data_IF_750638717464
#
_entry.id   IF_750638717464
#
_cell.length_a   1.000
_cell.length_b   1.000
_cell.length_c   1.000
_cell.angle_alpha   90.00
_cell.angle_beta   90.00
_cell.angle_gamma   90.00
#
_symmetry.space_group_name_H-M   'P 1'
#
loop_
_entity.id
_entity.type
_entity.pdbx_description
1 polymer ?
#
# COMPACT_ATOMS: atom_id res chain seq x y z
N UNK A 1 6.46 6.35 -6.17
CA UNK A 1 6.36 7.69 -6.83
C UNK A 1 6.75 7.55 -8.60
N UNK A 2 7.70 6.90 -8.62
CA UNK A 2 7.87 6.29 -10.17
C UNK A 2 6.75 6.08 -10.94
N UNK A 3 6.16 5.07 -10.65
CA UNK A 3 4.82 4.42 -10.81
C UNK A 3 3.84 5.73 -11.01
N UNK A 4 3.69 6.51 -9.98
CA UNK A 4 2.56 7.64 -10.00
C UNK A 4 3.14 8.70 -11.16
N UNK A 5 4.08 8.83 -11.48
CA UNK A 5 4.70 9.45 -12.70
C UNK A 5 4.16 8.80 -13.82
N UNK A 6 4.15 7.87 -14.58
CA UNK A 6 4.32 7.02 -15.16
C UNK A 6 2.98 6.98 -16.00
N UNK A 7 1.89 6.56 -14.95
CA UNK A 7 0.66 6.27 -14.68
C UNK A 7 0.01 7.60 -14.56
N UNK A 8 0.23 8.31 -13.72
CA UNK A 8 -0.94 9.89 -13.61
C UNK A 8 -0.11 11.21 -14.24
N UNK A 9 0.99 10.90 -14.59
CA UNK A 9 1.97 12.24 -14.96
C UNK A 9 1.84 13.45 -13.71
N UNK A 10 2.36 12.59 -12.77
CA UNK A 10 2.17 13.34 -11.49
C UNK A 10 3.34 14.32 -11.45
N UNK A 11 4.03 15.21 -11.37
CA UNK A 11 5.41 16.08 -11.35
C UNK A 11 5.57 15.79 -9.90
N UNK A 12 7.25 15.62 -9.01
CA UNK A 12 7.30 15.25 -7.54
C UNK A 12 8.77 15.96 -7.92
N UNK A 13 8.68 16.91 -6.83
CA UNK A 13 9.61 17.99 -6.41
C UNK A 13 11.10 17.02 -6.04
N UNK A 14 12.23 17.66 -6.20
CA UNK A 14 13.30 16.91 -5.63
C UNK A 14 13.41 16.60 -4.54
N UNK A 15 13.08 17.50 -3.34
CA UNK A 15 13.04 17.21 -1.72
C UNK A 15 11.76 16.40 -1.42
N UNK A 16 10.98 15.72 -2.57
CA UNK A 16 9.73 14.96 -2.27
C UNK A 16 10.45 13.41 -2.52
N UNK A 17 11.52 13.39 -3.87
CA UNK A 17 12.17 12.17 -3.68
C UNK A 17 13.48 11.89 -2.74
N UNK A 18 14.03 13.27 -2.29
CA UNK A 18 15.02 12.98 -0.87
C UNK A 18 14.45 12.39 0.09
N UNK A 19 12.56 12.96 0.83
CA UNK A 19 12.21 12.10 1.74
C UNK A 19 11.93 10.91 1.23
N UNK A 20 11.45 10.59 0.42
CA UNK A 20 11.20 9.06 0.31
C UNK A 20 11.91 7.67 -0.02
N UNK A 21 13.74 8.92 -0.48
CA UNK A 21 14.46 7.88 -0.30
C UNK A 21 14.87 7.46 1.26
N UNK A 22 15.08 8.44 2.27
CA UNK A 22 15.17 8.55 3.57
C UNK A 22 14.11 8.14 4.21
N UNK A 23 13.14 7.73 3.87
CA UNK A 23 11.74 6.91 4.56
C UNK A 23 11.96 5.00 3.76
N UNK A 24 12.58 4.63 2.80
CA UNK A 24 13.15 3.50 1.99
C UNK A 24 14.59 3.23 3.13
N UNK A 25 15.20 3.90 2.97
CA UNK A 25 16.77 3.75 3.85
C UNK A 25 16.50 3.81 5.29
N UNK A 26 15.77 4.28 6.18
CA UNK A 26 15.26 3.87 7.49
C UNK A 26 14.49 2.64 7.63
N UNK A 27 13.50 2.81 6.70
CA UNK A 27 12.74 1.16 6.94
C UNK A 27 13.89 0.00 6.50
N UNK A 28 14.19 -0.22 5.42
CA UNK A 28 15.52 -0.99 5.26
C UNK A 28 16.54 -0.98 6.40
N UNK A 29 16.97 -0.42 7.38
CA UNK A 29 17.79 -0.30 8.13
C UNK A 29 17.39 -0.97 9.04
N UNK A 30 16.11 -0.66 9.51
CA UNK A 30 15.37 -1.20 10.55
C UNK A 30 14.95 -2.89 10.00
N UNK A 31 14.48 -3.13 9.07
CA UNK A 31 14.27 -4.35 8.60
C UNK A 31 15.33 -5.55 8.73
N UNK A 32 16.30 -4.69 8.28
CA UNK A 32 17.83 -5.53 8.15
C UNK A 32 18.40 -5.87 9.37
N UNK A 33 18.39 -4.94 10.66
CA UNK A 33 18.69 -4.82 11.98
C UNK A 33 18.11 -5.82 12.98
N UNK A 34 16.65 -6.00 12.22
CA UNK A 34 15.46 -6.74 12.95
C UNK A 34 15.42 -8.40 12.38
N UNK A 35 16.47 -8.62 11.35
CA UNK A 35 16.50 -10.12 10.69
C UNK A 35 17.56 -10.59 12.05
N UNK A 36 17.32 -11.97 11.93
CA UNK A 36 17.78 -12.69 12.67
C UNK A 36 18.84 -13.51 11.70
N UNK A 37 20.26 -13.88 11.97
CA UNK A 37 21.27 -14.61 10.99
C UNK A 37 20.74 -15.72 10.70
N UNK A 38 20.09 -16.04 9.76
CA UNK A 38 19.72 -17.26 9.44
C UNK A 38 21.35 -18.06 8.44
N UNK A 39 21.24 -19.42 9.22
CA UNK A 39 22.68 -20.32 8.52
C UNK A 39 22.12 -20.92 7.30
N UNK A 40 23.10 -20.01 5.48
CA UNK A 40 22.95 -20.12 4.27
C UNK A 40 23.47 -21.55 3.68
N UNK A 41 22.85 -22.14 3.04
CA UNK A 41 23.37 -23.48 2.64
C UNK A 41 23.43 -23.06 0.96
N UNK A 42 24.10 -23.85 0.24
CA UNK A 42 24.37 -23.68 -1.02
C UNK A 42 22.93 -23.86 -2.26
N UNK A 43 22.25 -24.55 -1.50
CA UNK A 43 21.17 -25.04 -2.70
C UNK A 43 20.06 -23.43 -2.84
N UNK A 44 20.89 -22.69 -1.98
CA UNK A 44 19.74 -21.26 -1.99
C UNK A 44 20.52 -20.08 -3.20
N UNK A 45 21.15 -20.39 -3.98
CA UNK A 45 21.34 -19.43 -4.85
C UNK A 45 20.49 -19.52 -6.11
N UNK A 46 19.98 -20.19 -6.61
CA UNK A 46 19.13 -20.15 -7.76
C UNK A 46 17.45 -19.83 -7.11
N UNK A 47 17.44 -20.33 -5.61
CA UNK A 47 16.10 -19.38 -5.26
C UNK A 47 16.19 -18.03 -4.77
N UNK A 48 17.81 -17.59 -4.86
CA UNK A 48 18.03 -16.28 -4.41
C UNK A 48 17.35 -15.33 -5.84
N UNK A 49 17.66 -16.06 -6.61
CA UNK A 49 17.73 -15.25 -8.38
C UNK A 49 16.19 -14.96 -8.58
N UNK A 50 15.19 -16.14 -8.72
CA UNK A 50 14.11 -16.30 -8.62
C UNK A 50 13.29 -15.41 -7.96
N UNK A 51 13.70 -15.45 -6.13
CA UNK A 51 13.08 -14.93 -4.81
C UNK A 51 13.30 -13.00 -5.22
N UNK A 52 14.47 -12.60 -6.03
CA UNK A 52 14.71 -11.65 -6.40
C UNK A 52 14.02 -11.04 -7.30
N UNK A 53 13.33 -11.60 -8.84
CA UNK A 53 12.64 -11.24 -9.30
C UNK A 53 11.23 -11.30 -8.77
N UNK A 54 11.03 -12.40 -7.97
CA UNK A 54 9.63 -12.41 -7.63
C UNK A 54 9.30 -11.21 -6.98
N UNK A 55 10.08 -10.50 -6.19
CA UNK A 55 10.09 -9.47 -5.12
C UNK A 55 10.30 -7.83 -5.85
N UNK A 56 10.57 -7.97 -6.94
CA UNK A 56 10.60 -6.96 -8.01
C UNK A 56 9.56 -6.94 -8.93
N UNK A 57 9.26 -8.07 -9.15
CA UNK A 57 7.82 -8.46 -9.60
C UNK A 57 6.45 -7.90 -8.73
N UNK A 58 6.66 -8.01 -7.09
CA UNK A 58 6.11 -7.88 -6.28
C UNK A 58 5.71 -6.28 -5.97
N UNK A 59 7.04 -5.61 -5.96
CA UNK A 59 6.95 -4.23 -5.48
C UNK A 59 6.60 -3.28 -7.07
N UNK A 60 6.62 -3.89 -8.39
CA UNK A 60 6.07 -3.35 -8.81
C UNK A 60 4.36 -3.40 -9.35
N UNK A 61 3.71 -4.39 -9.25
CA UNK A 61 2.39 -4.52 -8.78
C UNK A 61 1.87 -3.79 -7.25
N UNK A 62 2.57 -3.88 -6.77
CA UNK A 62 2.20 -3.29 -5.06
C UNK A 62 2.23 -1.52 -5.87
N UNK A 63 3.13 -1.41 -6.51
CA UNK A 63 3.07 0.27 -7.09
C UNK A 63 2.25 0.44 -7.81
N UNK A 64 2.09 -0.10 -8.69
CA UNK A 64 0.71 0.27 -9.63
C UNK A 64 0.07 -0.02 -9.18
N UNK A 65 -0.57 -0.89 -8.06
CA UNK A 65 -2.54 -0.91 -7.84
C UNK A 65 -3.01 0.23 -7.34
N UNK A 66 -2.53 1.07 -6.39
CA UNK A 66 -2.84 2.31 -5.90
C UNK A 66 -2.86 3.16 -6.78
N UNK A 67 -1.81 3.06 -7.81
CA UNK A 67 -1.93 4.72 -8.75
C UNK A 67 -2.55 4.14 -9.84
N UNK A 68 -2.92 3.11 -10.44
CA UNK A 68 -4.13 2.75 -11.00
C UNK A 68 -5.73 2.93 -10.60
N UNK A 69 -6.17 2.27 -9.12
CA UNK A 69 -7.06 3.08 -8.81
C UNK A 69 -7.59 3.87 -8.36
N UNK A 70 -6.71 4.96 -8.10
CA UNK A 70 -6.48 6.53 -7.96
C UNK A 70 -7.21 6.72 -9.51
N UNK A 71 -6.29 6.74 -10.77
CA UNK A 71 -6.60 7.03 -11.81
C UNK A 71 -8.00 6.36 -12.08
N UNK A 72 -8.34 5.50 -11.95
CA UNK A 72 -10.06 4.78 -12.08
C UNK A 72 -10.89 5.87 -11.36
N UNK A 73 -10.54 5.99 -9.99
CA UNK A 73 -11.65 7.14 -9.65
C UNK A 73 -11.38 8.53 -9.82
N UNK A 74 -10.63 8.69 -10.22
CA UNK A 74 -10.22 10.68 -10.72
C UNK A 74 -10.75 10.52 -12.75
N UNK A 75 -10.92 9.53 -13.27
CA UNK A 75 -11.60 9.28 -14.62
C UNK A 75 -13.28 9.30 -14.47
N UNK A 76 -13.68 10.21 -15.55
CA UNK A 76 -15.02 10.05 -15.43
C UNK A 76 -15.44 8.96 -16.36
N UNK A 77 -16.66 8.35 -16.27
CA UNK A 77 -17.50 8.52 -14.84
C UNK A 77 -17.18 8.11 -13.68
N UNK A 78 -17.23 8.90 -12.43
CA UNK A 78 -16.67 8.42 -10.99
C UNK A 78 -17.08 7.14 -10.48
N UNK A 79 -16.20 6.38 -10.78
CA UNK A 79 -16.49 4.52 -10.25
C UNK A 79 -17.10 4.98 -8.26
N UNK A 80 -17.73 4.49 -7.81
CA UNK A 80 -17.73 4.32 -6.55
C UNK A 80 -16.78 3.32 -6.24
N UNK A 81 -15.95 3.60 -4.75
CA UNK A 81 -14.84 2.80 -4.04
C UNK A 81 -15.49 1.68 -3.51
N UNK A 82 -16.89 1.41 -3.70
CA UNK A 82 -17.81 -0.60 -3.38
C UNK A 82 -17.59 -1.06 -4.62
N UNK A 83 -18.12 -0.53 -5.75
CA UNK A 83 -17.99 -0.94 -6.73
C UNK A 83 -16.45 -1.85 -7.62
N UNK A 84 -15.29 -0.90 -7.20
CA UNK A 84 -13.86 -1.42 -7.07
C UNK A 84 -14.10 -2.24 -5.95
N UNK A 85 -14.09 -2.00 -5.34
CA UNK A 85 -14.32 -3.22 -4.24
C UNK A 85 -14.52 -4.54 -4.87
N UNK A 86 -15.87 -4.44 -5.25
CA UNK A 86 -16.65 -5.82 -5.58
C UNK A 86 -15.84 -5.91 -6.66
N UNK A 87 -15.38 -5.53 -7.68
CA UNK A 87 -15.22 -6.12 -8.70
C UNK A 87 -13.47 -6.76 -8.44
N UNK A 88 -12.75 -6.25 -8.03
CA UNK A 88 -11.52 -6.77 -7.40
C UNK A 88 -11.74 -8.36 -6.59
N UNK A 89 -12.71 -8.39 -5.78
CA UNK A 89 -13.04 -9.43 -4.97
C UNK A 89 -13.57 -10.37 -5.53
N UNK A 90 -14.50 -9.79 -6.57
CA UNK A 90 -15.22 -11.07 -7.84
C UNK A 90 -13.98 -11.48 -8.32
N UNK A 91 -13.27 -10.64 -9.48
CA UNK A 91 -12.39 -11.35 -10.00
C UNK A 91 -11.07 -12.00 -9.27
N UNK A 92 -10.68 -11.20 -8.03
CA UNK A 92 -9.99 -12.73 -7.41
C UNK A 92 -10.56 -13.93 -6.90
N UNK A 93 -12.05 -13.78 -6.44
CA UNK A 93 -12.57 -15.06 -5.82
C UNK A 93 -12.49 -16.26 -7.22
N UNK A 94 -12.89 -15.38 -8.88
CA UNK A 94 -12.60 -16.53 -9.85
C UNK A 94 -11.66 -16.80 -10.38
N UNK A 95 -10.40 -16.14 -10.00
CA UNK A 95 -8.84 -16.78 -10.21
C UNK A 95 -8.73 -17.54 -8.72
N UNK A 96 -9.06 -17.34 -7.63
CA UNK A 96 -8.56 -18.50 -6.06
C UNK A 96 -9.46 -19.74 -6.50
N UNK A 97 -10.74 -19.57 -6.67
CA UNK A 97 -12.19 -20.70 -7.49
C UNK A 97 -10.93 -21.78 -8.36
N UNK A 98 -11.04 -21.05 -9.83
CA UNK A 98 -9.81 -21.61 -10.82
C UNK A 98 -8.02 -22.51 -10.06
N UNK A 99 -8.05 -21.92 -9.58
CA UNK A 99 -6.35 -22.44 -8.70
C UNK A 99 -6.53 -23.73 -8.00
N UNK A 100 -7.76 -23.43 -7.44
CA UNK A 100 -8.37 -24.47 -6.51
C UNK A 100 -8.55 -26.01 -7.21
N UNK A 101 -9.18 -25.52 -8.54
CA UNK A 101 -9.74 -26.51 -8.85
C UNK A 101 -9.25 -27.15 -9.77
N UNK A 102 -7.70 -26.65 -10.30
CA UNK A 102 -6.34 -27.44 -10.95
C UNK A 102 -5.28 -28.04 -10.20
N UNK A 103 -5.80 -27.76 -8.96
CA UNK A 103 -4.78 -28.27 -8.31
C UNK A 103 -5.58 -29.61 -7.44
N UNK A 104 -7.16 -29.66 -8.11
CA UNK A 104 -7.51 -30.50 -7.48
C UNK A 104 -8.31 -30.48 -5.59
N UNK A 105 -7.61 -29.65 -5.08
CA UNK A 105 -8.16 -29.36 -3.61
C UNK A 105 -9.26 -28.24 -2.77
N UNK A 106 -10.13 -28.66 -3.86
CA UNK A 106 -11.39 -27.82 -3.84
C UNK A 106 -12.28 -28.76 -2.67
N UNK A 107 -12.51 -29.58 -3.10
CA UNK A 107 -13.44 -30.55 -2.50
C UNK A 107 -13.10 -31.25 -0.87
N UNK A 108 -11.61 -31.21 -0.97
CA UNK A 108 -11.27 -31.48 0.39
C UNK A 108 -11.17 -30.22 1.40
N UNK A 109 -10.86 -29.20 0.66
CA UNK A 109 -10.51 -28.06 1.65
C UNK A 109 -12.14 -27.57 2.21
N UNK A 110 -13.15 -27.64 1.51
CA UNK A 110 -14.29 -27.80 1.64
C UNK A 110 -14.81 -28.80 2.96
N UNK A 111 -14.17 -30.17 3.26
CA UNK A 111 -14.95 -30.97 4.05
C UNK A 111 -13.99 -30.80 5.31
N UNK A 112 -12.83 -30.15 4.98
CA UNK A 112 -12.01 -29.85 6.09
C UNK A 112 -12.85 -28.68 7.19
N UNK A 113 -13.40 -27.66 6.10
CA UNK A 113 -14.11 -26.56 6.87
C UNK A 113 -14.94 -26.89 7.57
N UNK A 114 -16.06 -27.65 7.10
CA UNK A 114 -17.41 -28.00 7.74
C UNK A 114 -16.65 -29.41 8.77
N UNK A 115 -15.79 -29.72 8.68
CA UNK A 115 -15.42 -31.10 9.57
C UNK A 115 -14.77 -29.97 11.10
N UNK A 116 -14.08 -28.95 11.15
CA UNK A 116 -13.54 -28.20 12.00
C UNK A 116 -14.56 -26.53 12.33
N UNK A 117 -14.72 -27.03 13.04
CA UNK A 117 -15.69 -25.18 13.61
C UNK A 117 -14.71 -24.36 14.19
N UNK A 118 -13.61 -24.39 14.80
CA UNK A 118 -12.81 -23.21 15.23
C UNK A 118 -12.05 -23.30 13.95
N UNK A 119 -11.55 -24.04 12.87
CA UNK A 119 -11.79 -23.11 11.84
C UNK A 119 -12.11 -22.10 10.85
N UNK A 120 -13.44 -22.91 11.04
CA UNK A 120 -15.09 -22.20 10.35
C UNK A 120 -14.89 -20.42 10.52
N UNK A 121 -14.86 -20.69 12.06
CA UNK A 121 -14.91 -19.51 13.26
C UNK A 121 -13.58 -18.21 12.90
N UNK A 122 -12.73 -18.85 12.31
CA UNK A 122 -11.47 -18.22 12.67
C UNK A 122 -11.48 -17.38 11.25
N UNK A 123 -11.62 -18.41 9.96
CA UNK A 123 -11.49 -17.57 8.83
C UNK A 123 -13.07 -16.58 8.60
N UNK A 124 -14.09 -17.10 9.53
CA UNK A 124 -15.01 -16.08 9.08
C UNK A 124 -14.83 -14.89 10.12
N UNK A 125 -13.88 -14.78 10.91
CA UNK A 125 -13.50 -13.17 11.53
C UNK A 125 -12.38 -12.91 10.60
N UNK A 126 -11.38 -13.69 10.18
CA UNK A 126 -10.39 -13.13 9.36
C UNK A 126 -10.88 -11.95 8.29
N UNK A 127 -12.14 -12.92 7.21
CA UNK A 127 -13.01 -12.31 6.39
C UNK A 127 -13.37 -11.07 6.69
N UNK A 128 -13.96 -11.19 7.90
CA UNK A 128 -14.78 -9.63 8.33
C UNK A 128 -13.96 -8.74 8.49
N UNK A 129 -12.76 -8.98 9.32
CA UNK A 129 -11.95 -8.26 9.48
C UNK A 129 -11.17 -7.40 8.42
N UNK A 130 -10.80 -8.30 7.58
CA UNK A 130 -10.09 -8.18 6.23
C UNK A 130 -11.15 -7.50 5.08
N UNK A 131 -12.54 -7.59 4.95
CA UNK A 131 -13.53 -6.86 4.27
C UNK A 131 -13.65 -5.31 4.99
N UNK A 132 -13.50 -5.08 6.31
CA UNK A 132 -13.33 -4.22 7.09
C UNK A 132 -12.19 -3.28 6.81
N UNK A 133 -10.86 -3.93 7.07
CA UNK A 133 -9.98 -3.17 6.31
C UNK A 133 -9.47 -2.97 4.89
N UNK A 134 -10.06 -3.75 3.93
CA UNK A 134 -10.11 -3.11 2.76
C UNK A 134 -11.55 -2.07 2.24
N UNK A 135 -12.08 -1.78 2.84
CA UNK A 135 -12.97 -0.93 3.01
C UNK A 135 -12.17 0.38 3.98
N UNK A 136 -11.57 0.28 4.10
CA UNK A 136 -10.25 2.00 4.87
C UNK A 136 -9.15 1.78 4.10
N UNK A 137 -8.54 0.86 2.94
CA UNK A 137 -7.44 0.86 1.96
C UNK A 137 -8.16 1.43 0.84
N UNK A 138 -9.73 1.25 0.15
CA UNK A 138 -9.99 2.58 -0.48
C UNK A 138 -10.61 3.84 -0.24
N UNK A 139 -10.71 3.86 0.97
CA UNK A 139 -11.27 5.20 1.33
C UNK A 139 -10.01 6.11 1.06
N UNK A 140 -8.58 5.81 1.65
CA UNK A 140 -7.48 6.35 2.18
C UNK A 140 -6.79 6.86 1.00
N UNK A 141 -7.08 5.33 -0.25
CA UNK A 141 -6.59 5.51 -1.87
C UNK A 141 -7.46 6.90 -2.51
N UNK A 142 -8.60 6.66 -2.51
CA UNK A 142 -9.64 7.60 -3.28
C UNK A 142 -9.43 9.47 -2.57
N UNK A 143 -9.40 8.92 -0.84
CA UNK A 143 -9.45 10.84 -0.73
C UNK A 143 -7.82 11.10 -0.26
N UNK A 144 -6.96 10.40 -0.15
CA UNK A 144 -5.36 10.65 0.27
C UNK A 144 -4.36 10.39 -0.76
N UNK A 145 -4.63 9.50 -2.06
CA UNK A 145 -4.20 8.86 -3.08
C UNK A 145 -3.24 7.49 -2.41
N UNK A 146 -2.46 6.98 -3.57
CA UNK A 146 -1.26 6.04 -3.33
C UNK A 146 0.08 6.04 -2.62
N UNK A 147 -0.14 7.78 -2.80
CA UNK A 147 1.24 8.14 -1.54
C UNK A 147 1.05 7.92 -0.20
N UNK A 148 0.20 8.84 0.09
CA UNK A 148 -0.44 8.43 1.63
C UNK A 148 -0.61 6.76 1.97
N UNK A 149 -1.27 6.10 1.40
CA UNK A 149 -1.75 4.66 1.56
C UNK A 149 -0.15 4.40 1.68
N UNK A 150 1.35 4.46 0.82
CA UNK A 150 1.94 3.48 1.14
C UNK A 150 3.16 4.19 2.68
N UNK A 151 3.06 5.18 2.43
CA UNK A 151 3.49 5.85 3.68
C UNK A 151 2.27 5.25 5.07
N UNK A 152 1.36 4.54 5.17
CA UNK A 152 0.33 3.62 6.34
C UNK A 152 0.79 2.60 6.54
N UNK A 153 0.69 1.87 5.00
CA UNK A 153 1.68 0.59 5.18
C UNK A 153 2.66 0.39 5.62
N UNK A 154 3.43 1.27 5.00
CA UNK A 154 4.96 1.06 5.57
C UNK A 154 5.06 1.31 7.44
N UNK A 155 4.24 2.24 7.77
CA UNK A 155 3.85 2.61 9.53
C UNK A 155 3.19 1.17 10.51
N UNK A 156 2.38 0.41 9.44
CA UNK A 156 1.70 -0.99 9.71
C UNK A 156 2.50 -1.40 10.08
N UNK A 157 3.81 -1.73 9.34
CA UNK A 157 4.39 -2.96 8.88
C UNK A 157 5.37 -2.77 10.06
N UNK A 158 6.09 -1.36 10.24
CA UNK A 158 6.93 -0.90 10.96
C UNK A 158 6.65 -1.17 12.65
N UNK A 159 5.34 -0.91 13.12
CA UNK A 159 4.58 -0.88 14.79
C UNK A 159 4.31 -2.47 14.43
N UNK A 160 3.78 -3.36 13.56
CA UNK A 160 3.65 -4.47 13.93
C UNK A 160 5.43 -5.52 14.03
N UNK A 161 6.40 -5.34 13.32
CA UNK A 161 7.58 -5.40 14.03
C UNK A 161 8.28 -4.80 15.17
N UNK A 162 8.04 -4.10 15.58
CA UNK A 162 7.96 -3.18 16.91
C UNK A 162 7.16 -3.86 18.11
N UNK A 163 6.18 -4.27 17.62
CA UNK A 163 5.40 -4.86 18.97
C UNK A 163 5.42 -6.51 18.74
N UNK A 164 5.83 -7.35 17.54
CA UNK A 164 6.70 -8.07 17.35
C UNK A 164 7.22 -8.39 18.76
N UNK A 165 8.43 -8.21 18.41
CA UNK A 165 9.56 -7.76 19.18
C UNK A 165 9.70 -7.39 20.56
N UNK A 166 8.69 -7.01 21.04
CA UNK A 166 8.17 -6.61 22.22
C UNK A 166 7.68 -7.71 22.99
N UNK A 167 6.73 -8.45 22.52
CA UNK A 167 5.93 -9.59 22.83
C UNK A 167 6.90 -10.86 22.77
N UNK A 168 7.82 -10.92 21.86
CA UNK A 168 8.42 -12.41 21.29
C UNK A 168 9.79 -11.89 22.58
N UNK A 169 10.03 -10.93 23.26
CA UNK A 169 11.29 -10.46 23.70
C UNK A 169 12.96 -10.91 23.24
N UNK A 170 12.42 -9.99 21.77
CA UNK A 170 13.67 -10.20 21.14
C UNK A 170 14.31 -8.63 21.54
N UNK A 171 15.92 -8.47 21.45
CA UNK A 171 16.32 -7.02 21.77
C UNK A 171 16.03 -6.57 20.03
N UNK A 172 15.71 -5.55 20.69
CA UNK A 172 15.71 -4.51 19.60
C UNK A 172 17.52 -3.80 19.42
N UNK A 173 18.11 -4.25 17.83
CA UNK A 173 19.23 -3.71 17.78
C UNK A 173 19.30 -1.90 17.85
N UNK A 174 20.63 -1.68 18.17
CA UNK A 174 20.22 0.09 18.33
C UNK A 174 20.12 0.41 16.96
N UNK A 175 20.68 -0.16 16.12
CA UNK A 175 20.28 -0.03 14.67
C UNK A 175 19.33 0.29 14.12
N UNK A 176 18.39 -0.89 14.55
CA UNK A 176 17.50 -0.84 14.06
C UNK A 176 16.31 0.29 14.93
N UNK A 177 16.61 0.82 16.27
CA UNK A 177 16.13 2.49 16.97
C UNK A 177 16.54 3.27 15.98
N UNK A 178 18.02 3.29 15.59
CA UNK A 178 17.84 4.54 14.54
C UNK A 178 17.33 4.63 13.29
N UNK A 179 16.86 3.35 12.62
CA UNK A 179 15.96 3.30 11.13
C UNK A 179 14.78 3.43 11.87
N UNK A 180 14.37 3.54 13.31
CA UNK A 180 13.07 3.78 13.16
C UNK A 180 12.86 5.02 13.20
N UNK A 181 14.00 6.07 14.30
CA UNK A 181 13.95 7.61 14.31
C UNK A 181 13.82 7.98 12.69
N UNK A 182 14.63 7.23 11.64
CA UNK A 182 14.44 7.74 10.14
C UNK A 182 13.62 8.06 10.04
N UNK A 183 12.80 6.89 9.67
CA UNK A 183 11.15 6.94 9.53
C UNK A 183 10.13 8.09 9.66
N UNK A 184 10.40 7.68 11.13
CA UNK A 184 9.41 8.57 11.73
C UNK A 184 10.18 10.16 11.31
N UNK A 185 11.04 10.71 11.53
CA UNK A 185 11.63 11.96 11.19
C UNK A 185 11.16 12.15 8.97
N UNK A 186 11.05 11.32 8.80
CA UNK A 186 10.53 11.46 7.18
C UNK A 186 9.41 11.63 7.08
N UNK A 187 8.66 10.93 7.57
CA UNK A 187 6.69 11.08 7.67
C UNK A 187 6.61 11.98 8.11
N UNK A 188 7.56 12.85 9.50
CA UNK A 188 6.98 13.82 9.94
C UNK A 188 7.19 15.37 8.94
N UNK A 189 8.43 15.00 8.20
CA UNK A 189 8.81 16.26 7.12
C UNK A 189 8.09 15.93 5.80
N UNK A 190 7.79 14.75 5.73
CA UNK A 190 6.51 14.81 4.59
C UNK A 190 5.22 15.31 4.95
N UNK A 191 5.07 15.06 5.88
CA UNK A 191 3.57 15.64 6.22
C UNK A 191 3.50 17.11 6.57
N UNK A 192 4.38 17.68 7.04
CA UNK A 192 4.71 19.43 7.06
C UNK A 192 4.85 19.77 6.13
N UNK A 193 5.20 19.37 5.19
CA UNK A 193 5.33 20.46 3.64
C UNK A 193 3.98 19.47 2.84
N UNK A 194 3.51 18.58 2.80
CA UNK A 194 2.15 18.54 2.65
C UNK A 194 1.39 19.27 3.00
N UNK A 195 1.36 19.74 3.89
CA UNK A 195 0.24 20.45 4.47
C UNK A 195 0.75 22.33 4.44
N UNK A 196 1.78 22.50 4.00
CA UNK A 196 2.37 23.85 3.75
C UNK A 196 1.64 23.79 1.90
N UNK A 197 2.50 22.70 1.24
CA UNK A 197 2.16 23.01 -0.13
C UNK A 197 0.36 23.18 -0.73
N UNK A 198 -0.03 22.36 -0.19
CA UNK A 198 -1.84 22.19 -0.03
C UNK A 198 -2.08 23.82 0.71
N UNK A 199 -1.53 24.16 1.22
CA UNK A 199 -1.78 26.52 1.76
C UNK A 199 -1.44 27.07 1.06
N UNK A 200 -0.14 26.86 0.41
CA UNK A 200 0.07 27.67 -0.94
C UNK A 200 -0.61 27.62 -2.23
N UNK A 201 -1.11 26.49 -2.54
CA UNK A 201 -1.82 26.29 -3.85
C UNK A 201 -3.31 26.48 -3.70
N UNK A 202 -4.13 26.40 -2.41
CA UNK A 202 -5.25 27.09 -2.37
C UNK A 202 -5.71 28.02 -2.93
N UNK A 203 -4.76 29.36 -2.97
CA UNK A 203 -5.31 30.78 -3.74
C UNK A 203 -5.33 30.63 -4.79
N UNK A 204 -4.44 29.70 -5.61
CA UNK A 204 -4.45 30.13 -7.14
C UNK A 204 -5.44 28.93 -7.83
N UNK A 205 -5.64 27.68 -7.37
CA UNK A 205 -6.95 26.53 -7.93
C UNK A 205 -7.71 27.45 -7.79
N UNK A 206 -8.53 28.62 -6.28
CA UNK A 206 -9.97 29.08 -6.54
C UNK A 206 -9.64 30.79 -7.61
N UNK A 207 -8.53 30.91 -7.70
CA UNK A 207 -8.45 31.95 -8.82
C UNK A 207 -9.23 31.21 -10.34
N UNK A 208 -8.36 29.95 -10.61
CA UNK A 208 -8.58 29.87 -11.97
C UNK A 208 -10.15 29.17 -12.37
N UNK A 209 -10.24 28.84 -11.50
CA UNK A 209 -12.17 28.05 -10.99
C UNK A 209 -12.90 28.83 -11.21
N UNK A 210 -12.62 29.90 -10.47
CA UNK A 210 -13.49 31.50 -10.98
C UNK A 210 -13.27 32.35 -12.43
N UNK A 211 -11.61 31.70 -12.45
CA UNK A 211 -11.67 32.78 -14.37
C UNK A 211 -12.40 31.33 -15.31
N UNK A 212 -12.61 30.40 -15.17
CA UNK A 212 -13.36 29.67 -15.69
C UNK A 212 -14.51 29.66 -15.47
N UNK A 213 -15.15 30.05 -14.53
CA UNK A 213 -16.60 30.03 -14.39
C UNK A 213 -16.91 31.56 -15.04
N UNK A 214 -15.95 32.03 -15.11
CA UNK A 214 -16.69 33.79 -15.53
C UNK A 214 -16.78 33.50 -17.01
N UNK A 215 -15.34 33.50 -17.51
CA UNK A 215 -15.74 32.65 -18.72
C UNK A 215 -16.40 31.86 -20.14
N UNK A 216 -17.04 30.23 -19.00
CA UNK A 216 -17.94 29.93 -19.09
C UNK A 216 -19.91 30.87 -19.28
N UNK A 217 -19.33 31.75 -18.11
CA UNK A 217 -21.04 32.63 -18.42
C UNK A 217 -21.17 33.95 -18.87
N UNK A 218 -19.72 34.23 -19.62
CA UNK A 218 -19.35 35.34 -20.87
C UNK A 218 -19.94 34.62 -22.26
N UNK A 219 -19.71 33.39 -22.03
CA UNK A 219 -19.87 32.78 -23.95
C UNK A 219 -21.27 32.49 -23.51
N UNK A 220 -21.90 32.46 -23.00
CA UNK A 220 -23.50 31.83 -22.62
C UNK A 220 -24.02 33.41 -22.61
N UNK A 221 -23.72 34.23 -22.75
CA UNK A 221 -24.42 35.38 -22.54
C UNK A 221 -24.44 35.95 -24.34
#
# INVERSE_FOLDING_TARGET
MVMGRIVRNQRYSLEEYLVALMLAAGACLFFLSSQTPSKYSLVERTTHFSGLVLMAGYLIFDAFTPNWQKSLFDTRPKISRYQMMMGVNVFSAILCFASLVEQGTFMPSLKFMFSHESFSRDVFLLSFCSAVGQLFIYVTIEKFGPEVFAVIMTLRQIFSIVLSSIYFSHPITFMGILGLMIVFTAIFVNSYRRYFDDKSNRPYVKQTQQQHGNEFKRNLA
#
